data_IF_724343569465
#
_entry.id   IF_724343569465
#
_cell.length_a   1.000
_cell.length_b   1.000
_cell.length_c   1.000
_cell.angle_alpha   90.00
_cell.angle_beta   90.00
_cell.angle_gamma   90.00
#
_symmetry.space_group_name_H-M   'P 1'
#
loop_
_entity.id
_entity.type
_entity.pdbx_description
1 polymer ?
#
# COMPACT_ATOMS: atom_id res chain seq x y z
N UNK A 1 5.83 -42.62 21.34
CA UNK A 1 6.84 -41.19 20.95
C UNK A 1 6.11 -40.20 20.10
N UNK A 2 5.79 -39.59 21.29
CA UNK A 2 5.43 -37.77 20.17
C UNK A 2 6.48 -37.39 18.98
N UNK A 3 6.47 -37.79 17.84
CA UNK A 3 7.01 -37.54 16.76
C UNK A 3 7.29 -35.55 17.02
N UNK A 4 8.37 -35.41 16.82
CA UNK A 4 9.01 -33.61 17.08
C UNK A 4 7.52 -32.66 15.90
N UNK A 5 6.94 -32.16 16.67
CA UNK A 5 6.16 -31.01 15.98
C UNK A 5 7.04 -30.29 15.26
N UNK A 6 6.63 -30.44 13.74
CA UNK A 6 7.01 -29.94 12.34
C UNK A 6 6.94 -28.26 13.02
N UNK A 7 8.24 -27.37 13.35
CA UNK A 7 7.89 -25.82 13.59
C UNK A 7 7.89 -25.24 12.26
N UNK A 8 7.23 -24.78 11.56
CA UNK A 8 7.15 -23.80 10.50
C UNK A 8 7.70 -22.37 10.78
N UNK A 9 8.78 -21.99 9.87
CA UNK A 9 9.73 -20.63 10.66
C UNK A 9 9.33 -19.48 8.98
N UNK A 10 8.61 -18.67 9.06
CA UNK A 10 8.94 -17.72 7.80
C UNK A 10 8.93 -16.04 8.72
N UNK A 11 9.08 -14.99 7.84
CA UNK A 11 9.39 -13.98 8.12
C UNK A 11 8.37 -12.80 7.18
N UNK A 12 8.06 -11.35 7.93
CA UNK A 12 7.15 -10.73 7.17
C UNK A 12 7.92 -10.24 5.52
N UNK A 13 8.93 -10.87 5.17
CA UNK A 13 9.88 -10.61 3.68
C UNK A 13 8.98 -11.75 3.12
N UNK A 14 8.99 -12.98 3.68
CA UNK A 14 8.60 -14.59 3.09
C UNK A 14 7.08 -13.80 2.51
N UNK A 15 6.06 -13.12 3.42
CA UNK A 15 4.95 -12.80 3.01
C UNK A 15 4.86 -12.08 1.97
N UNK A 16 5.54 -10.92 1.90
CA UNK A 16 5.52 -9.72 0.91
C UNK A 16 6.21 -10.40 -0.52
N UNK A 17 7.13 -11.12 -0.37
CA UNK A 17 7.49 -12.08 -1.97
C UNK A 17 6.98 -13.16 -2.11
N UNK A 18 5.84 -13.63 -1.09
CA UNK A 18 4.70 -14.52 -1.45
C UNK A 18 3.41 -13.62 -2.40
N UNK A 19 3.37 -12.49 -2.33
CA UNK A 19 2.37 -11.70 -2.22
C UNK A 19 2.66 -11.23 -4.18
N UNK A 20 3.64 -10.45 -3.97
CA UNK A 20 4.49 -10.14 -5.13
C UNK A 20 4.65 -10.87 -6.21
N UNK A 21 5.39 -12.55 -6.20
CA UNK A 21 5.37 -13.43 -7.08
C UNK A 21 3.82 -13.88 -7.57
N UNK A 22 3.09 -14.01 -6.82
CA UNK A 22 1.64 -14.61 -6.67
C UNK A 22 0.78 -13.36 -7.70
N UNK A 23 1.11 -12.08 -7.55
CA UNK A 23 0.27 -10.91 -8.05
C UNK A 23 1.41 -10.35 -9.04
N UNK A 24 2.45 -10.29 -9.43
CA UNK A 24 3.41 -9.46 -10.18
C UNK A 24 2.26 -9.24 -11.89
N UNK A 25 1.86 -9.97 -12.09
CA UNK A 25 0.77 -10.12 -13.22
C UNK A 25 -0.36 -8.69 -13.54
N UNK A 26 -0.51 -8.44 -12.11
CA UNK A 26 -1.47 -7.31 -11.74
C UNK A 26 -1.54 -5.79 -11.54
N UNK A 27 -0.02 -5.48 -11.03
CA UNK A 27 0.28 -4.22 -10.69
C UNK A 27 1.24 -4.00 -11.90
N UNK A 28 1.23 -2.60 -12.47
CA UNK A 28 1.94 -1.92 -13.38
C UNK A 28 3.24 -1.49 -12.49
N UNK A 29 3.29 -1.00 -11.32
CA UNK A 29 4.08 -0.41 -10.67
C UNK A 29 4.11 -1.21 -9.30
N UNK A 30 5.32 -1.34 -8.60
CA UNK A 30 5.22 -1.25 -6.94
C UNK A 30 6.96 -0.95 -6.41
N UNK A 31 6.74 -0.06 -5.26
CA UNK A 31 7.31 1.36 -4.76
C UNK A 31 7.25 0.39 -3.73
N UNK A 32 8.57 0.25 -2.97
CA UNK A 32 9.19 -0.17 -1.75
C UNK A 32 9.39 1.04 -1.00
N UNK A 33 9.19 1.03 0.18
CA UNK A 33 9.28 2.14 1.53
C UNK A 33 10.03 1.54 2.22
N UNK A 34 11.20 2.01 2.86
CA UNK A 34 11.92 1.79 3.85
C UNK A 34 12.16 2.76 5.25
N UNK A 35 12.98 2.22 6.01
CA UNK A 35 13.35 3.63 7.34
C UNK A 35 12.61 4.59 7.12
N UNK A 36 13.17 5.95 7.62
CA UNK A 36 12.10 6.95 7.64
C UNK A 36 11.53 7.20 6.77
N UNK A 37 10.98 6.44 5.55
CA UNK A 37 9.92 6.89 4.58
C UNK A 37 8.58 5.27 4.65
N UNK A 38 9.13 4.76 5.40
CA UNK A 38 7.76 3.55 6.02
C UNK A 38 6.85 4.33 6.54
N UNK A 39 6.24 5.23 6.88
CA UNK A 39 5.60 6.39 7.30
C UNK A 39 4.26 6.23 6.52
N UNK A 40 3.90 5.92 5.56
CA UNK A 40 2.89 5.82 4.84
C UNK A 40 2.28 3.94 5.18
N UNK A 41 3.32 3.33 4.94
CA UNK A 41 3.19 1.70 4.47
C UNK A 41 4.40 0.69 4.05
N UNK A 42 4.60 -0.68 4.30
CA UNK A 42 5.61 -1.01 3.71
C UNK A 42 5.76 -1.34 1.94
N UNK A 43 4.31 -0.90 1.72
CA UNK A 43 4.41 -0.47 0.15
C UNK A 43 3.45 -0.30 -0.47
N UNK A 44 3.73 0.63 -1.92
CA UNK A 44 3.08 1.59 -2.40
C UNK A 44 2.73 0.47 -3.86
N UNK A 45 1.78 0.29 -4.07
CA UNK A 45 1.43 -0.21 -5.78
C UNK A 45 0.08 0.36 -6.69
N UNK A 46 1.05 0.60 -7.86
CA UNK A 46 0.04 0.84 -8.82
C UNK A 46 -0.43 -0.40 -9.50
N UNK A 47 -1.77 -1.03 -9.44
CA UNK A 47 -2.90 -1.52 -10.18
C UNK A 47 -3.18 -1.37 -11.67
N UNK A 48 -2.92 -2.39 -12.61
CA UNK A 48 -3.64 -2.12 -13.99
C UNK A 48 -4.82 -1.20 -13.88
N UNK A 49 -5.24 -0.23 -14.68
CA UNK A 49 -6.25 0.39 -14.52
C UNK A 49 -5.91 2.21 -13.86
N UNK A 50 -4.73 2.32 -13.20
CA UNK A 50 -4.71 3.36 -12.62
C UNK A 50 -5.08 3.38 -11.32
N UNK A 51 -4.95 2.86 -10.65
CA UNK A 51 -5.57 2.46 -9.44
C UNK A 51 -4.39 2.54 -8.62
N UNK A 52 -4.66 3.05 -7.20
CA UNK A 52 -3.87 2.76 -6.05
C UNK A 52 -3.79 2.54 -4.82
N UNK A 53 -2.97 1.88 -4.38
CA UNK A 53 -3.10 1.05 -3.23
C UNK A 53 -1.73 0.92 -2.33
N UNK A 54 -2.08 1.11 -0.85
CA UNK A 54 -1.54 0.68 0.22
C UNK A 54 -1.03 -0.46 0.68
N UNK A 55 -0.25 -0.97 0.79
CA UNK A 55 -0.34 -2.27 1.76
C UNK A 55 0.77 -2.61 2.60
N UNK A 56 0.49 -2.99 3.60
CA UNK A 56 1.00 -3.33 5.20
C UNK A 56 1.31 -4.87 4.71
N UNK A 57 2.52 -5.03 5.19
CA UNK A 57 3.06 -6.66 5.20
C UNK A 57 2.85 -6.84 6.31
N UNK A 58 2.85 -8.23 7.29
CA UNK A 58 3.29 -8.52 8.70
C UNK A 58 3.08 -9.83 8.50
N UNK A 59 4.05 -10.72 9.35
CA UNK A 59 4.25 -11.83 9.33
C UNK A 59 3.00 -12.57 9.56
N UNK A 60 2.00 -12.29 11.22
CA UNK A 60 1.30 -13.05 10.99
C UNK A 60 0.26 -12.10 11.52
N UNK A 61 -0.80 -13.00 11.83
CA UNK A 61 -1.84 -12.15 12.34
C UNK A 61 -1.87 -11.27 13.59
N UNK A 62 -1.04 -11.69 14.61
CA UNK A 62 -0.33 -11.36 15.95
C UNK A 62 0.59 -10.39 15.93
N UNK A 63 1.18 -10.13 14.99
CA UNK A 63 2.33 -9.01 14.62
C UNK A 63 1.12 -7.51 13.96
N UNK A 64 0.04 -8.01 13.64
CA UNK A 64 -0.70 -6.14 13.12
C UNK A 64 -0.92 -5.70 14.31
N UNK A 65 -0.93 -5.98 16.05
CA UNK A 65 -1.20 -5.40 17.13
C UNK A 65 0.42 -4.67 17.23
N UNK A 66 1.29 -4.95 17.07
CA UNK A 66 2.51 -4.10 17.00
C UNK A 66 2.09 -3.10 15.92
N UNK A 67 1.90 -3.30 14.73
CA UNK A 67 1.78 -2.06 13.63
C UNK A 67 0.70 -1.10 14.73
N UNK A 68 -0.25 -1.24 15.18
CA UNK A 68 -1.31 -0.32 16.03
C UNK A 68 -0.79 -0.17 16.98
N UNK A 69 -0.13 -0.45 17.80
CA UNK A 69 0.72 0.18 18.94
C UNK A 69 1.39 1.26 18.83
N UNK A 70 1.97 1.25 17.53
CA UNK A 70 2.98 2.75 16.83
C UNK A 70 1.95 3.53 17.43
N UNK A 71 0.79 3.49 17.69
CA UNK A 71 -0.29 4.70 17.35
C UNK A 71 -0.46 5.10 18.93
N UNK A 72 0.31 4.73 20.00
CA UNK A 72 -0.38 4.82 21.29
C UNK A 72 0.88 6.25 21.89
N UNK A 73 0.49 7.00 22.55
CA UNK A 73 1.01 8.60 22.99
C UNK A 73 1.79 7.86 24.63
N UNK A 74 2.98 8.22 24.82
CA UNK A 74 3.22 8.38 25.88
C UNK A 74 3.66 9.81 26.35
N UNK A 75 2.69 10.63 27.08
CA UNK A 75 3.17 11.53 27.75
C UNK A 75 3.65 11.31 29.18
N UNK A 76 4.78 10.98 29.01
CA UNK A 76 5.57 11.11 30.49
C UNK A 76 5.26 11.68 31.70
N UNK A 77 5.30 12.79 31.55
CA UNK A 77 4.57 13.50 32.87
C UNK A 77 3.46 13.71 33.17
N UNK A 78 2.57 13.13 31.98
CA UNK A 78 1.20 12.87 32.52
C UNK A 78 0.69 11.11 32.75
N UNK A 79 0.96 10.50 32.64
CA UNK A 79 0.69 9.04 32.64
C UNK A 79 -0.19 9.14 31.80
N UNK A 80 -0.58 9.39 30.64
CA UNK A 80 -1.69 9.40 29.83
C UNK A 80 -1.36 8.60 28.49
N UNK A 81 -1.80 7.69 28.49
CA UNK A 81 -1.45 7.23 27.22
C UNK A 81 -2.93 7.21 26.69
N UNK A 82 -2.89 8.40 25.45
CA UNK A 82 -4.22 8.49 24.80
C UNK A 82 -4.01 7.20 23.13
N UNK A 83 -5.15 6.71 23.06
CA UNK A 83 -5.25 5.79 22.15
C UNK A 83 -5.86 6.68 20.74
N UNK A 84 -4.51 7.10 20.09
CA UNK A 84 -4.73 8.47 18.61
C UNK A 84 -5.14 7.35 17.80
N UNK A 85 -4.91 6.32 17.64
CA UNK A 85 -5.66 5.05 16.37
C UNK A 85 -6.89 5.20 16.42
N UNK A 86 -7.63 5.71 17.67
CA UNK A 86 -9.26 5.60 17.36
C UNK A 86 -9.46 7.14 16.19
N UNK A 87 -8.95 8.23 16.62
CA UNK A 87 -9.11 9.51 16.06
C UNK A 87 -9.08 9.48 14.88
N UNK A 88 -7.43 8.60 14.24
CA UNK A 88 -7.34 8.70 13.38
C UNK A 88 -8.11 7.64 12.00
N UNK A 89 -8.20 6.94 13.06
CA UNK A 89 -9.79 5.83 12.19
C UNK A 89 -11.07 6.78 11.74
N UNK A 90 -11.33 7.19 13.05
CA UNK A 90 -12.16 7.66 13.05
C UNK A 90 -12.69 9.18 11.35
N UNK A 91 -11.54 9.10 11.80
CA UNK A 91 -10.96 10.56 10.46
C UNK A 91 -11.01 9.99 9.12
N UNK A 92 -10.10 8.48 8.77
CA UNK A 92 -9.69 8.44 7.53
C UNK A 92 -9.80 6.77 7.00
N UNK A 93 -11.54 6.63 8.36
CA UNK A 93 -11.26 4.92 7.84
C UNK A 93 -12.26 4.52 6.67
N UNK A 94 -13.39 5.51 6.27
CA UNK A 94 -13.84 6.10 4.88
C UNK A 94 -13.30 5.82 4.00
N UNK A 95 -11.95 6.54 3.58
CA UNK A 95 -11.42 6.37 2.17
C UNK A 95 -10.77 4.96 2.17
N UNK A 96 -9.71 5.20 3.71
CA UNK A 96 -8.97 3.58 4.25
C UNK A 96 -9.66 2.60 3.54
N UNK A 97 -11.11 2.20 3.44
CA UNK A 97 -11.89 1.14 2.63
C UNK A 97 -11.06 0.26 1.78
N UNK A 98 -11.14 1.22 1.06
CA UNK A 98 -9.98 1.51 -0.58
C UNK A 98 -9.14 1.49 -0.76
N UNK A 99 -8.17 1.50 -0.19
CA UNK A 99 -7.18 2.33 -0.26
C UNK A 99 -5.67 1.49 0.58
N UNK A 100 -6.22 1.06 2.02
CA UNK A 100 -5.03 1.08 2.71
C UNK A 100 -5.41 -0.93 3.74
N UNK A 101 -4.63 -1.43 3.29
CA UNK A 101 -4.43 -2.73 3.31
C UNK A 101 -3.34 -3.64 4.02
N UNK A 102 -3.33 -4.65 5.15
CA UNK A 102 -2.57 -5.17 5.56
C UNK A 102 -2.68 -6.81 4.97
N UNK A 103 -1.27 -7.19 4.34
CA UNK A 103 -1.92 -8.71 4.28
C UNK A 103 -0.47 -9.46 4.88
N UNK A 104 -1.01 -10.80 5.31
CA UNK A 104 -0.54 -11.61 6.69
C UNK A 104 -0.30 -12.85 6.03
N UNK A 105 0.62 -13.56 6.37
CA UNK A 105 0.72 -15.32 6.30
C UNK A 105 0.16 -15.89 7.50
N UNK A 106 -0.92 -17.08 7.38
CA UNK A 106 -1.44 -17.88 7.69
C UNK A 106 -0.85 -19.61 7.23
N UNK A 107 -0.85 -20.42 8.00
CA UNK A 107 -0.79 -21.66 7.67
C UNK A 107 -1.79 -22.40 7.28
N UNK A 108 -2.39 -23.06 6.35
CA UNK A 108 -3.39 -23.60 5.83
C UNK A 108 -3.68 -24.58 6.70
N UNK A 109 -4.49 -24.58 7.76
CA UNK A 109 -4.90 -25.50 8.51
C UNK A 109 -5.95 -26.75 8.05
N UNK A 110 -5.54 -26.55 6.76
CA UNK A 110 -6.81 -27.22 6.02
C UNK A 110 -5.74 -28.22 5.62
N UNK A 111 -4.28 -27.91 5.34
CA UNK A 111 -3.09 -28.85 5.02
C UNK A 111 -1.92 -28.77 5.84
N UNK A 112 -2.03 -30.02 6.11
CA UNK A 112 -0.95 -30.03 7.55
C UNK A 112 0.25 -30.37 6.79
N UNK A 113 0.81 -29.73 5.61
CA UNK A 113 1.88 -29.95 4.79
C UNK A 113 2.69 -28.96 5.08
N UNK A 114 2.43 -27.40 5.68
CA UNK A 114 3.11 -26.42 5.98
C UNK A 114 2.69 -24.87 5.17
N UNK A 115 1.69 -25.88 4.01
CA UNK A 115 1.42 -24.31 2.98
C UNK A 115 0.81 -23.08 3.64
N UNK A 116 2.06 -22.15 3.24
CA UNK A 116 1.46 -20.94 3.71
C UNK A 116 1.12 -20.21 2.90
N UNK A 117 -0.27 -20.06 3.41
CA UNK A 117 -1.24 -18.83 2.55
C UNK A 117 -1.23 -17.59 3.01
N UNK A 118 -2.04 -16.73 2.36
CA UNK A 118 -2.10 -15.59 2.09
C UNK A 118 -3.26 -14.62 2.83
N UNK A 119 -3.40 -13.58 3.92
CA UNK A 119 -4.82 -13.25 3.74
C UNK A 119 -4.82 -11.65 4.21
N UNK A 120 -6.01 -11.26 3.42
CA UNK A 120 -5.87 -9.63 3.30
C UNK A 120 -6.72 -9.02 4.74
N UNK A 121 -6.78 -8.29 5.11
CA UNK A 121 -8.04 -7.01 5.64
C UNK A 121 -7.73 -5.66 5.81
N UNK A 122 -8.72 -5.01 5.83
CA UNK A 122 -8.68 -3.50 6.11
C UNK A 122 -7.98 -2.86 6.86
N UNK A 123 -6.83 -1.96 6.86
CA UNK A 123 -5.80 -1.22 8.10
C UNK A 123 -6.47 -0.71 9.10
N UNK A 124 -7.55 -0.28 8.95
CA UNK A 124 -8.38 0.42 10.29
C UNK A 124 -9.44 -1.18 10.58
N UNK A 125 -9.57 -1.92 10.35
CA UNK A 125 -10.51 -2.96 10.18
C UNK A 125 -9.74 -4.29 10.12
N UNK A 126 -8.75 -4.81 11.04
CA UNK A 126 -8.23 -5.90 10.65
C UNK A 126 -8.36 -6.91 11.08
N UNK A 127 -9.94 -6.99 11.41
CA UNK A 127 -10.38 -8.47 12.02
C UNK A 127 -11.31 -9.46 10.78
N UNK A 128 -11.69 -8.25 10.04
CA UNK A 128 -12.25 -9.22 8.81
C UNK A 128 -11.60 -9.11 7.44
N UNK A 129 -11.47 -10.51 7.07
CA UNK A 129 -10.60 -10.53 6.05
C UNK A 129 -11.19 -10.44 5.09
N UNK A 130 -10.67 -9.99 3.67
CA UNK A 130 -11.19 -9.45 2.33
C UNK A 130 -10.28 -10.39 1.56
N UNK A 131 -10.65 -10.37 0.49
CA UNK A 131 -10.38 -11.25 -0.87
C UNK A 131 -9.32 -10.31 -1.26
N UNK A 132 -7.91 -11.32 -1.48
CA UNK A 132 -6.99 -10.38 -2.28
C UNK A 132 -7.21 -10.11 -3.39
N UNK A 133 -8.04 -10.88 -4.58
CA UNK A 133 -8.28 -10.38 -5.46
C UNK A 133 -9.77 -9.15 -6.05
N UNK A 134 -10.48 -9.82 -4.93
CA UNK A 134 -11.43 -8.65 -4.60
C UNK A 134 -10.78 -7.05 -4.43
N UNK A 135 -9.40 -6.71 -3.61
CA UNK A 135 -8.48 -5.74 -3.59
C UNK A 135 -7.93 -5.47 -4.61
N UNK A 136 -7.19 -6.35 -5.78
CA UNK A 136 -6.94 -6.40 -6.98
C UNK A 136 -7.95 -5.91 -7.78
N UNK A 137 -8.75 -6.22 -7.83
CA UNK A 137 -9.72 -6.14 -8.77
C UNK A 137 -10.60 -4.88 -8.86
N UNK A 138 -11.23 -4.32 -7.48
CA UNK A 138 -12.03 -3.51 -7.04
C UNK A 138 -11.58 -2.21 -6.46
N UNK A 139 -10.64 -2.45 -5.65
CA UNK A 139 -10.19 -1.64 -4.78
C UNK A 139 -9.16 -0.67 -5.72
N UNK A 140 -8.66 0.69 -4.68
CA UNK A 140 -7.92 1.19 -5.18
C UNK A 140 -8.67 2.78 -5.48
N UNK A 141 -7.69 4.19 -5.58
CA UNK A 141 -8.23 5.30 -5.58
C UNK A 141 -7.29 6.12 -7.04
N UNK A 142 -7.77 6.80 -7.20
CA UNK A 142 -7.09 7.44 -8.50
C UNK A 142 -6.05 8.24 -7.78
N UNK A 143 -4.85 8.95 -8.35
CA UNK A 143 -4.04 9.65 -7.85
C UNK A 143 -4.14 10.60 -7.11
N UNK A 144 -5.10 11.86 -7.01
CA UNK A 144 -5.23 12.24 -6.48
C UNK A 144 -5.63 12.57 -5.40
N UNK A 145 -6.85 11.71 -5.28
CA UNK A 145 -7.55 11.26 -3.80
C UNK A 145 -6.49 10.08 -3.17
N UNK A 146 -5.66 9.79 -3.74
CA UNK A 146 -4.51 8.77 -3.38
C UNK A 146 -3.63 9.67 -2.32
N UNK A 147 -2.79 10.70 -3.47
CA UNK A 147 -1.91 11.88 -2.57
C UNK A 147 -2.43 12.48 -1.49
N UNK A 148 -3.77 12.58 -1.38
CA UNK A 148 -4.35 13.49 -0.21
C UNK A 148 -4.51 12.38 0.99
N UNK A 149 -4.84 11.09 0.54
CA UNK A 149 -5.15 10.35 1.69
C UNK A 149 -3.80 9.92 2.48
N UNK A 150 -2.84 9.60 1.74
CA UNK A 150 -1.55 8.87 2.17
C UNK A 150 -0.84 10.71 3.04
N UNK A 151 -0.88 11.88 2.70
CA UNK A 151 -0.46 13.11 3.05
C UNK A 151 -1.08 12.93 4.39
N UNK A 152 -2.43 12.82 4.51
CA UNK A 152 -3.17 12.94 5.88
C UNK A 152 -2.81 11.87 6.55
N UNK A 153 -2.62 10.64 6.27
CA UNK A 153 -1.98 9.49 6.91
C UNK A 153 -0.64 9.64 7.96
N UNK A 154 0.19 10.53 7.06
CA UNK A 154 1.61 10.88 7.32
C UNK A 154 1.31 11.58 8.75
N UNK A 155 0.77 12.81 8.32
CA UNK A 155 0.41 14.03 8.93
C UNK A 155 0.09 13.52 10.36
N UNK A 156 -1.26 12.82 10.28
CA UNK A 156 -1.59 12.00 11.76
C UNK A 156 -0.15 11.10 12.51
N UNK A 157 0.41 10.27 11.64
CA UNK A 157 1.87 9.64 12.28
C UNK A 157 2.20 10.38 13.05
N UNK A 158 3.07 11.31 12.02
CA UNK A 158 3.75 12.42 12.29
C UNK A 158 3.80 13.29 13.41
N UNK A 159 2.45 14.02 13.37
CA UNK A 159 2.00 14.75 14.60
C UNK A 159 2.79 14.41 15.59
N UNK A 160 2.33 12.92 16.23
CA UNK A 160 2.31 12.04 17.03
C UNK A 160 3.32 11.35 17.58
N UNK A 161 4.94 11.59 16.82
CA UNK A 161 6.17 11.58 17.16
C UNK A 161 6.51 12.67 17.74
N UNK A 162 7.32 12.61 19.10
CA UNK A 162 7.61 13.58 19.56
C UNK A 162 8.73 14.44 18.99
N UNK A 163 8.70 15.75 18.77
CA UNK A 163 9.71 16.40 18.53
C UNK A 163 11.01 16.19 18.50
N UNK A 164 12.02 15.36 17.61
CA UNK A 164 13.74 15.67 17.80
C UNK A 164 13.44 15.10 16.36
N UNK A 165 13.06 16.24 15.71
CA UNK A 165 13.77 16.28 14.47
C UNK A 165 13.09 17.31 13.89
N UNK A 166 13.82 18.42 13.30
CA UNK A 166 13.09 19.28 12.27
C UNK A 166 12.61 18.56 10.58
N UNK A 167 11.38 18.22 10.86
CA UNK A 167 11.35 17.44 9.57
C UNK A 167 10.27 17.96 8.63
N UNK A 168 11.13 18.41 8.04
CA UNK A 168 10.54 19.32 6.43
C UNK A 168 9.56 18.75 6.13
N UNK A 169 7.86 19.09 6.14
CA UNK A 169 6.81 18.27 5.55
C UNK A 169 6.73 18.20 4.56
N UNK A 170 7.56 18.52 3.57
CA UNK A 170 7.74 18.28 2.31
C UNK A 170 8.62 17.30 1.61
N UNK A 171 9.33 16.09 2.88
CA UNK A 171 9.72 15.49 2.56
C UNK A 171 9.53 14.28 1.67
N UNK A 172 8.27 13.22 1.93
CA UNK A 172 7.89 12.35 1.55
C UNK A 172 7.72 12.43 0.21
N UNK A 173 7.30 13.69 -0.69
CA UNK A 173 7.45 14.20 -2.19
C UNK A 173 8.39 14.25 -2.18
N UNK A 174 9.73 14.37 -1.94
CA UNK A 174 11.08 15.01 -2.49
C UNK A 174 12.01 13.95 -2.79
N UNK A 175 11.55 12.68 -2.09
CA UNK A 175 12.33 11.50 -2.11
C UNK A 175 12.44 10.39 -3.57
N UNK A 176 14.19 10.14 -3.91
CA UNK A 176 14.03 9.27 -4.94
C UNK A 176 13.93 7.50 -4.61
N UNK A 177 12.71 7.23 -4.77
CA UNK A 177 12.07 5.93 -4.79
C UNK A 177 12.47 4.78 -5.50
N UNK A 178 12.53 3.70 -5.13
CA UNK A 178 13.19 2.70 -6.30
C UNK A 178 11.72 1.84 -6.69
N UNK A 179 11.38 1.78 -7.92
CA UNK A 179 10.30 0.96 -8.27
C UNK A 179 10.45 0.22 -9.29
N UNK A 180 10.01 -0.87 -9.30
CA UNK A 180 9.57 -1.63 -10.72
C UNK A 180 8.42 -1.38 -11.19
N UNK A 181 8.70 -0.68 -12.98
CA UNK A 181 7.67 -0.92 -13.68
C UNK A 181 7.54 -2.24 -14.89
N UNK A 182 6.41 -2.71 -14.65
CA UNK A 182 6.02 -4.20 -15.43
C UNK A 182 6.03 -2.87 -17.20
N UNK A 183 5.28 -2.42 -17.21
CA UNK A 183 5.13 -1.81 -18.56
C UNK A 183 6.17 -1.11 -19.34
N UNK A 184 7.17 -0.48 -19.00
CA UNK A 184 7.91 -0.01 -19.74
C UNK A 184 9.95 -1.22 -19.73
N UNK A 185 9.39 -2.20 -19.47
CA UNK A 185 10.65 -3.28 -19.81
C UNK A 185 11.29 -3.61 -18.21
N UNK A 186 10.46 -3.85 -16.82
CA UNK A 186 11.49 -3.99 -15.94
C UNK A 186 12.28 -3.16 -15.54
N UNK A 187 12.31 -2.13 -15.68
CA UNK A 187 13.29 -0.74 -15.16
C UNK A 187 13.47 -0.79 -13.83
N UNK A 188 14.42 -0.83 -12.85
CA UNK A 188 14.53 -0.03 -11.69
C UNK A 188 14.91 1.04 -11.91
N UNK A 189 13.57 1.82 -11.32
CA UNK A 189 13.85 3.61 -11.11
C UNK A 189 14.03 4.17 -9.80
N UNK A 190 14.99 4.90 -9.87
CA UNK A 190 15.36 6.17 -9.10
C UNK A 190 14.94 7.24 -9.55
N UNK A 191 13.66 7.77 -9.11
CA UNK A 191 13.28 8.98 -8.76
C UNK A 191 12.40 9.54 -7.63
N UNK A 192 12.35 11.10 -8.02
CA UNK A 192 11.56 11.48 -6.61
C UNK A 192 9.98 11.01 -6.75
N UNK A 193 9.27 11.12 -5.83
CA UNK A 193 7.66 10.68 -5.48
C UNK A 193 7.18 11.90 -6.07
N UNK A 194 7.60 13.13 -6.36
CA UNK A 194 6.95 14.25 -7.23
C UNK A 194 7.65 14.14 -8.49
N UNK A 195 9.01 13.57 -9.05
CA UNK A 195 9.03 13.72 -10.47
C UNK A 195 8.50 12.00 -10.86
N UNK A 196 7.73 11.53 -9.94
CA UNK A 196 6.99 9.82 -10.50
C UNK A 196 5.86 10.66 -11.88
N UNK A 197 5.58 12.06 -11.55
CA UNK A 197 4.83 12.70 -12.90
C UNK A 197 5.24 12.03 -14.29
N UNK A 198 6.90 12.00 -14.58
CA UNK A 198 7.86 11.96 -16.24
C UNK A 198 7.87 10.38 -15.75
N UNK A 199 7.99 9.20 -14.61
CA UNK A 199 8.24 8.25 -14.70
C UNK A 199 6.17 7.57 -14.72
N UNK A 200 5.09 8.20 -14.52
CA UNK A 200 4.04 7.67 -14.61
C UNK A 200 3.63 8.28 -15.85
N UNK A 201 4.01 9.11 -16.43
CA UNK A 201 3.50 9.67 -17.68
C UNK A 201 1.57 10.27 -17.42
N UNK A 202 1.64 11.03 -16.88
CA UNK A 202 0.15 11.70 -16.69
C UNK A 202 -0.12 12.71 -17.78
N UNK A 203 0.33 12.72 -18.59
CA UNK A 203 0.17 13.75 -19.87
C UNK A 203 0.03 13.13 -21.49
N UNK A 204 0.54 12.20 -21.73
CA UNK A 204 0.93 11.51 -22.84
C UNK A 204 -0.13 10.47 -23.53
N UNK A 205 -1.07 9.91 -23.05
CA UNK A 205 -2.14 9.06 -23.23
C UNK A 205 -3.15 9.66 -23.92
N UNK A 206 -3.78 11.37 -23.15
CA UNK A 206 -5.19 11.61 -23.62
C UNK A 206 -4.73 12.06 -25.18
N UNK A 207 -4.01 12.10 -25.88
CA UNK A 207 -3.82 12.39 -27.47
C UNK A 207 -3.77 11.38 -28.44
N UNK A 208 -4.07 10.28 -28.27
CA UNK A 208 -4.17 9.03 -28.64
C UNK A 208 -5.73 8.60 -28.99
N UNK A 209 -6.65 9.46 -28.43
CA UNK A 209 -8.23 9.28 -29.05
C UNK A 209 -8.79 10.35 -29.84
N UNK A 210 -8.46 10.82 -31.20
CA UNK A 210 -8.95 11.18 -32.54
C UNK A 210 -8.31 10.88 -33.39
N UNK A 211 -8.75 9.63 -33.53
CA UNK A 211 -9.08 9.29 -35.15
C UNK A 211 -10.68 10.32 -36.30
N UNK A 212 -9.85 11.34 -36.58
CA UNK A 212 -9.87 12.11 -37.77
C UNK A 212 -11.73 11.52 -38.27
N UNK A 213 -12.74 11.59 -37.52
CA UNK A 213 -13.67 11.44 -38.74
C UNK A 213 -14.05 12.77 -39.49
N UNK A 214 -13.64 12.67 -40.84
CA UNK A 214 -13.66 13.22 -42.14
C UNK A 214 -15.12 13.18 -42.37
N UNK A 215 -15.87 14.23 -42.16
CA UNK A 215 -17.19 14.75 -42.17
C UNK A 215 -17.20 14.63 -44.38
N UNK A 216 -16.85 13.94 -44.77
CA UNK A 216 -17.33 14.17 -46.04
C UNK A 216 -18.93 14.12 -46.27
N UNK A 217 -19.06 15.82 -46.50
CA UNK A 217 -20.72 15.71 -47.21
C UNK A 217 -21.19 14.33 -47.96
N UNK A 218 -21.94 14.29 -47.75
CA UNK A 218 -22.83 13.56 -49.37
C UNK A 218 -23.65 14.55 -49.92
N UNK A 219 -22.48 14.59 -50.92
CA UNK A 219 -23.83 15.66 -52.50
C UNK A 219 -24.44 14.39 -52.90
N UNK A 220 -25.45 14.52 -53.36
CA UNK A 220 -26.56 13.14 -53.25
C UNK A 220 -26.98 13.60 -54.90
N UNK A 221 -27.25 13.22 -56.33
CA UNK A 221 -27.64 13.52 -57.52
C UNK A 221 -28.97 14.78 -57.63
#
# INVERSE_FOLDING_TARGET
MNSPKKEFLWWEKTVEYGFVIKHVSKFSKAVQLDGNYEKASDTIFKMSGYKWLLIEFKKDQDSIKNELDKFVEKDAAKDIKENVFEKIKLELQDESKNIHFIIYGELDKKLNDGTLTLVACQYFNSKEPIGIEEILSEKGMDEASFATYVKKFIEAKDLHKNKDGNTDKNTLFNYRLIGINKDDKEEIVIRPLVELDDFFDFSQELEMLDPQEDFSEPSFP
#
